data_IF_828581263510
#
_entry.id   IF_828581263510
#
_cell.length_a   1.000
_cell.length_b   1.000
_cell.length_c   1.000
_cell.angle_alpha   90.00
_cell.angle_beta   90.00
_cell.angle_gamma   90.00
#
_symmetry.space_group_name_H-M   'P 1'
#
loop_
_entity.id
_entity.type
_entity.pdbx_description
1 polymer ?
#
# COMPACT_ATOMS: atom_id res chain seq x y z
N UNK A 1 -39.47 -6.10 -16.72
CA UNK A 1 -38.71 -7.41 -16.27
C UNK A 1 -36.84 -7.12 -17.00
N UNK A 2 -37.15 -6.52 -18.22
CA UNK A 2 -35.77 -6.86 -18.81
C UNK A 2 -34.39 -6.01 -18.67
N UNK A 3 -34.90 -4.96 -17.97
CA UNK A 3 -33.95 -4.03 -17.65
C UNK A 3 -32.66 -4.18 -16.30
N UNK A 4 -33.98 -4.44 -15.38
CA UNK A 4 -33.45 -4.90 -13.87
C UNK A 4 -32.21 -6.40 -14.07
N UNK A 5 -32.29 -7.64 -15.00
CA UNK A 5 -31.54 -8.32 -15.40
C UNK A 5 -30.67 -7.92 -15.95
N UNK A 6 -30.13 -7.03 -16.85
CA UNK A 6 -29.41 -6.17 -17.96
C UNK A 6 -28.26 -5.69 -16.63
N UNK A 7 -29.13 -4.82 -15.61
CA UNK A 7 -27.86 -4.09 -14.55
C UNK A 7 -27.50 -5.16 -13.88
N UNK A 8 -28.03 -6.13 -13.56
CA UNK A 8 -27.54 -7.07 -12.37
C UNK A 8 -26.12 -8.06 -13.28
N UNK A 9 -27.05 -8.41 -14.52
CA UNK A 9 -25.36 -9.02 -15.31
C UNK A 9 -24.29 -8.26 -15.61
N UNK A 10 -24.21 -7.28 -15.68
CA UNK A 10 -23.02 -6.23 -15.99
C UNK A 10 -22.75 -6.10 -14.37
N UNK A 11 -23.10 -6.04 -13.29
CA UNK A 11 -22.55 -5.45 -12.17
C UNK A 11 -22.01 -6.91 -11.51
N UNK A 12 -22.27 -8.40 -12.35
CA UNK A 12 -21.80 -9.15 -11.57
C UNK A 12 -20.47 -9.69 -12.65
N UNK A 13 -20.75 -9.23 -14.09
CA UNK A 13 -19.25 -9.22 -14.78
C UNK A 13 -18.48 -8.28 -14.71
N UNK A 14 -19.00 -6.90 -14.30
CA UNK A 14 -17.71 -6.21 -13.64
C UNK A 14 -17.02 -6.46 -12.31
N UNK A 15 -17.58 -6.99 -11.08
CA UNK A 15 -17.30 -7.93 -10.30
C UNK A 15 -16.49 -8.99 -10.40
N UNK A 16 -17.06 -9.76 -11.51
CA UNK A 16 -15.75 -10.78 -11.81
C UNK A 16 -15.24 -10.46 -12.47
N UNK A 17 -14.71 -9.44 -13.30
CA UNK A 17 -13.66 -8.14 -13.88
C UNK A 17 -12.48 -7.97 -12.95
N UNK A 18 -13.18 -7.39 -12.07
CA UNK A 18 -11.97 -6.88 -10.60
C UNK A 18 -11.62 -8.28 -10.08
N UNK A 19 -12.35 -8.83 -9.66
CA UNK A 19 -11.81 -10.26 -8.77
C UNK A 19 -11.52 -11.13 -9.58
N UNK A 20 -11.41 -11.00 -10.88
CA UNK A 20 -10.43 -12.15 -11.78
C UNK A 20 -8.95 -11.35 -12.24
N UNK A 21 -9.24 -9.91 -12.32
CA UNK A 21 -7.78 -9.23 -11.84
C UNK A 21 -7.07 -9.23 -11.04
N UNK A 22 -7.59 -9.40 -9.49
CA UNK A 22 -7.15 -9.85 -8.66
C UNK A 22 -6.65 -11.18 -8.45
N UNK A 23 -7.51 -12.22 -8.72
CA UNK A 23 -7.08 -13.60 -8.79
C UNK A 23 -6.06 -13.63 -9.84
N UNK A 24 -6.12 -13.34 -11.18
CA UNK A 24 -4.95 -13.38 -12.47
C UNK A 24 -3.69 -12.98 -11.82
N UNK A 25 -3.55 -11.35 -10.93
CA UNK A 25 -2.54 -11.34 -10.63
C UNK A 25 -1.66 -11.70 -9.70
N UNK A 26 -2.89 -12.27 -8.73
CA UNK A 26 -2.98 -13.19 -7.77
C UNK A 26 -2.13 -14.24 -8.04
N UNK A 27 -2.71 -14.95 -9.44
CA UNK A 27 -2.29 -16.01 -9.66
C UNK A 27 -1.10 -16.09 -10.84
N UNK A 28 -0.67 -15.09 -11.58
CA UNK A 28 0.74 -14.75 -12.06
C UNK A 28 1.58 -14.61 -10.93
N UNK A 29 1.80 -13.72 -10.15
CA UNK A 29 2.25 -13.40 -9.20
C UNK A 29 3.25 -15.07 -8.36
N UNK A 30 2.25 -16.20 -8.76
CA UNK A 30 1.98 -17.40 -7.75
C UNK A 30 3.43 -18.08 -8.27
N UNK A 31 3.71 -18.01 -9.89
CA UNK A 31 5.06 -18.63 -10.19
C UNK A 31 6.26 -18.35 -10.24
N UNK A 32 6.41 -16.70 -9.18
CA UNK A 32 7.43 -16.26 -9.00
C UNK A 32 8.62 -16.70 -7.90
N UNK A 33 8.27 -18.00 -7.13
CA UNK A 33 8.75 -18.51 -5.82
C UNK A 33 9.90 -19.52 -6.01
N UNK A 34 10.82 -19.68 -7.48
CA UNK A 34 12.23 -19.93 -7.49
C UNK A 34 13.06 -18.99 -7.80
N UNK A 35 13.88 -18.07 -6.96
CA UNK A 35 15.06 -17.52 -7.31
C UNK A 35 15.04 -16.95 -8.22
N UNK A 36 13.86 -16.34 -9.24
CA UNK A 36 13.96 -15.65 -10.50
C UNK A 36 14.38 -14.33 -10.69
N UNK A 37 15.37 -13.69 -10.68
CA UNK A 37 16.25 -12.10 -10.88
C UNK A 37 14.82 -11.37 -11.32
N UNK A 38 14.28 -10.24 -10.38
CA UNK A 38 13.05 -9.75 -10.27
C UNK A 38 13.20 -8.75 -11.71
N UNK A 39 14.31 -8.40 -12.48
CA UNK A 39 15.12 -7.71 -13.47
C UNK A 39 14.24 -8.68 -14.66
N UNK A 40 14.04 -9.95 -14.37
CA UNK A 40 13.23 -10.59 -15.70
C UNK A 40 11.88 -10.27 -15.60
N UNK A 41 11.18 -10.08 -14.62
CA UNK A 41 9.85 -9.76 -15.06
C UNK A 41 9.97 -7.92 -15.18
N UNK A 42 10.62 -7.44 -14.78
CA UNK A 42 10.73 -5.67 -15.38
C UNK A 42 10.25 -5.72 -16.57
N UNK A 43 10.07 -4.56 -17.03
CA UNK A 43 10.30 -4.06 -18.51
C UNK A 43 11.91 -4.00 -18.96
N UNK A 44 12.08 -5.25 -19.62
CA UNK A 44 13.36 -5.39 -20.13
C UNK A 44 14.41 -4.08 -21.01
N UNK A 45 15.35 -4.09 -20.30
CA UNK A 45 16.07 -2.70 -21.20
C UNK A 45 16.68 -3.07 -22.75
N UNK A 46 16.91 -4.39 -22.96
CA UNK A 46 17.37 -4.69 -24.04
C UNK A 46 16.17 -4.67 -25.21
N UNK A 47 15.44 -5.11 -24.72
CA UNK A 47 13.95 -5.16 -25.40
C UNK A 47 13.11 -3.38 -26.10
N UNK A 48 13.90 -2.95 -25.45
CA UNK A 48 13.21 -1.29 -25.71
C UNK A 48 14.09 -1.31 -26.99
N UNK A 49 13.63 -0.09 -27.87
CA UNK A 49 14.37 0.79 -28.58
C UNK A 49 15.16 1.34 -28.13
N UNK A 50 16.18 2.34 -29.01
CA UNK A 50 17.26 3.49 -29.02
C UNK A 50 16.65 4.32 -28.43
N UNK A 51 15.57 4.64 -28.91
CA UNK A 51 14.89 5.89 -28.46
C UNK A 51 13.47 5.60 -28.08
N UNK A 52 13.53 5.73 -26.66
CA UNK A 52 11.57 4.93 -26.03
C UNK A 52 10.86 6.33 -25.90
N UNK A 53 10.26 5.64 -26.74
CA UNK A 53 8.70 6.50 -26.45
C UNK A 53 7.53 6.46 -25.77
N UNK A 54 6.59 7.40 -25.27
CA UNK A 54 5.45 6.67 -24.68
C UNK A 54 4.73 5.42 -25.39
N UNK A 55 4.48 5.59 -27.10
CA UNK A 55 3.79 4.18 -27.48
C UNK A 55 4.60 3.04 -27.47
N UNK A 56 6.07 3.27 -26.83
CA UNK A 56 6.35 1.84 -26.95
C UNK A 56 5.97 1.50 -25.71
N UNK A 57 6.26 2.02 -24.26
CA UNK A 57 6.34 1.96 -23.18
C UNK A 57 4.71 1.49 -22.72
N UNK A 58 3.39 1.92 -23.71
CA UNK A 58 2.40 1.62 -23.50
C UNK A 58 1.97 -0.02 -24.20
N UNK A 59 3.06 -0.68 -24.90
CA UNK A 59 2.73 -1.74 -25.38
C UNK A 59 3.30 -2.77 -23.86
N UNK A 60 4.32 -2.20 -23.15
CA UNK A 60 4.89 -3.09 -21.84
C UNK A 60 3.52 -2.81 -21.01
N UNK A 61 2.77 -3.78 -20.49
CA UNK A 61 1.47 -3.53 -19.96
C UNK A 61 0.84 -4.95 -19.34
N UNK A 62 1.55 -5.94 -18.90
CA UNK A 62 1.58 -7.45 -18.51
C UNK A 62 1.53 -6.41 -17.03
N UNK A 63 0.69 -7.50 -15.81
CA UNK A 63 0.69 -7.08 -14.29
C UNK A 63 2.48 -7.09 -14.03
N UNK A 64 2.97 -7.94 -14.31
CA UNK A 64 4.72 -7.56 -13.12
C UNK A 64 5.43 -6.72 -13.95
N UNK A 65 5.46 -6.30 -15.45
CA UNK A 65 5.87 -4.91 -15.94
C UNK A 65 5.68 -3.86 -15.37
N UNK A 66 4.29 -3.59 -15.28
CA UNK A 66 3.48 -2.39 -14.44
C UNK A 66 4.21 -2.31 -13.40
N UNK A 67 3.66 -3.77 -12.24
CA UNK A 67 4.36 -3.68 -10.81
C UNK A 67 6.12 -3.48 -11.02
N UNK A 68 6.82 -4.05 -11.51
CA UNK A 68 8.45 -3.99 -12.08
C UNK A 68 8.95 -2.66 -12.84
N UNK A 69 8.52 -2.36 -13.25
CA UNK A 69 8.66 -1.18 -14.07
C UNK A 69 10.39 -1.66 -14.74
N UNK A 70 10.94 -0.45 -14.46
CA UNK A 70 12.51 -0.68 -14.78
C UNK A 70 13.79 -0.98 -13.40
N UNK A 71 12.98 -1.41 -12.12
CA UNK A 71 14.00 -2.16 -11.09
C UNK A 71 14.61 -2.56 -11.79
N UNK A 72 15.80 -2.47 -11.19
CA UNK A 72 17.11 -3.08 -11.85
C UNK A 72 17.81 -3.36 -13.20
N UNK A 73 16.94 -2.43 -14.33
CA UNK A 73 17.14 -2.35 -15.64
C UNK A 73 18.36 -1.27 -15.60
N UNK A 74 18.89 -1.82 -16.97
CA UNK A 74 20.10 -0.73 -17.37
C UNK A 74 19.67 -0.34 -18.53
N UNK A 75 19.13 1.54 -18.16
CA UNK A 75 18.48 2.43 -19.22
C UNK A 75 19.57 3.21 -19.76
N UNK A 76 21.44 2.95 -19.41
CA UNK A 76 22.51 3.74 -19.73
C UNK A 76 22.19 4.11 -21.33
N UNK A 77 22.40 3.00 -21.62
CA UNK A 77 22.33 3.40 -23.70
C UNK A 77 21.21 3.99 -24.30
N UNK A 78 20.13 3.81 -23.67
CA UNK A 78 18.61 4.70 -24.02
C UNK A 78 18.89 6.09 -23.77
N UNK A 79 17.90 6.46 -24.97
CA UNK A 79 17.22 7.64 -24.77
C UNK A 79 15.90 7.89 -24.65
N UNK A 80 15.87 8.47 -23.21
CA UNK A 80 14.01 8.52 -22.88
C UNK A 80 13.93 10.02 -22.92
N UNK A 81 14.51 10.97 -23.69
CA UNK A 81 14.28 12.05 -23.69
C UNK A 81 12.77 12.35 -24.37
N UNK A 82 12.21 11.72 -25.31
CA UNK A 82 10.74 11.59 -26.05
C UNK A 82 9.69 11.00 -25.14
N UNK A 83 10.09 10.79 -23.55
CA UNK A 83 8.91 10.28 -22.79
C UNK A 83 8.31 11.94 -22.19
N UNK A 84 7.00 11.25 -21.42
CA UNK A 84 6.35 12.12 -20.73
C UNK A 84 6.85 11.96 -19.42
N UNK A 85 6.73 13.06 -18.42
CA UNK A 85 6.81 12.98 -17.10
C UNK A 85 5.87 12.37 -16.49
N UNK A 86 4.72 11.86 -17.35
CA UNK A 86 3.45 11.55 -16.47
C UNK A 86 3.37 10.05 -16.87
N UNK A 87 4.35 9.53 -18.00
CA UNK A 87 4.19 8.27 -18.55
C UNK A 87 5.84 7.15 -17.83
N UNK A 88 7.06 8.66 -17.23
CA UNK A 88 8.19 8.10 -16.60
C UNK A 88 7.51 7.91 -15.30
N UNK A 89 6.72 8.80 -14.79
CA UNK A 89 6.48 8.94 -13.12
C UNK A 89 5.72 7.61 -12.60
N UNK A 90 4.87 6.98 -13.62
CA UNK A 90 4.11 5.67 -13.50
C UNK A 90 5.04 4.50 -13.39
N UNK A 91 6.31 4.88 -14.05
CA UNK A 91 7.25 3.20 -13.91
C UNK A 91 8.42 3.19 -12.28
N UNK A 92 7.66 1.95 -11.90
CA UNK A 92 8.68 1.51 -10.60
C UNK A 92 9.94 1.46 -11.14
N UNK A 93 11.20 1.89 -10.08
CA UNK A 93 12.10 1.73 -10.20
C UNK A 93 13.25 2.08 -8.50
N UNK A 94 14.47 1.38 -8.80
CA UNK A 94 14.83 1.27 -7.53
C UNK A 94 16.35 1.87 -8.09
N UNK A 95 17.41 1.89 -6.76
CA UNK A 95 18.92 2.75 -6.51
C UNK A 95 19.05 1.63 -7.41
N UNK A 96 19.18 0.05 -8.37
CA UNK A 96 20.18 -0.03 -8.79
C UNK A 96 19.85 -0.27 -10.36
N UNK A 97 18.55 0.58 -11.05
CA UNK A 97 18.48 0.89 -11.82
C UNK A 97 19.50 2.07 -12.32
N UNK A 98 19.68 1.92 -13.63
CA UNK A 98 21.08 2.56 -14.25
C UNK A 98 20.20 3.54 -15.17
N UNK A 99 20.32 4.88 -15.03
CA UNK A 99 19.78 5.57 -15.91
C UNK A 99 20.84 6.21 -16.93
N UNK A 100 20.13 6.90 -18.28
CA UNK A 100 21.36 7.13 -19.00
C UNK A 100 21.67 8.65 -18.70
N UNK A 101 22.69 9.07 -19.34
CA UNK A 101 22.92 11.16 -19.23
C UNK A 101 21.83 12.00 -18.70
N UNK A 102 21.89 12.95 -18.29
CA UNK A 102 20.51 13.48 -18.12
C UNK A 102 20.23 14.42 -19.33
N UNK A 103 21.00 14.78 -20.29
CA UNK A 103 20.62 15.17 -21.74
C UNK A 103 19.58 14.35 -22.34
N UNK A 104 19.37 12.56 -21.86
CA UNK A 104 18.87 11.63 -22.43
C UNK A 104 17.74 11.08 -21.77
N UNK A 105 17.28 12.36 -20.39
CA UNK A 105 16.34 11.81 -20.28
C UNK A 105 14.52 13.24 -19.90
N UNK A 106 13.67 12.83 -19.50
CA UNK A 106 12.60 13.75 -19.92
C UNK A 106 12.96 15.08 -19.12
N UNK A 107 12.77 16.26 -19.53
CA UNK A 107 12.93 17.35 -19.29
C UNK A 107 12.62 17.66 -17.94
N UNK A 108 12.73 17.94 -16.86
CA UNK A 108 12.52 17.59 -15.23
C UNK A 108 12.21 16.31 -14.33
N UNK A 109 12.87 15.30 -14.92
CA UNK A 109 12.72 14.05 -14.64
C UNK A 109 14.29 13.99 -13.64
N UNK A 110 14.04 13.54 -12.63
CA UNK A 110 15.31 13.39 -11.97
C UNK A 110 15.15 11.91 -11.12
N UNK A 111 15.32 10.96 -11.35
CA UNK A 111 14.99 9.75 -10.20
C UNK A 111 15.54 9.84 -9.39
N UNK A 112 16.68 10.35 -8.62
CA UNK A 112 17.27 10.26 -7.31
C UNK A 112 16.06 11.30 -6.49
N UNK A 113 15.37 12.74 -6.95
CA UNK A 113 14.76 13.25 -6.05
C UNK A 113 13.78 12.85 -6.34
N UNK A 114 12.79 12.58 -7.25
CA UNK A 114 11.89 11.42 -7.05
C UNK A 114 11.46 10.00 -6.08
N UNK A 115 12.63 9.22 -6.04
CA UNK A 115 12.81 8.34 -5.10
C UNK A 115 12.90 8.94 -4.03
N UNK A 116 13.59 9.85 -3.19
CA UNK A 116 13.55 10.59 -2.08
C UNK A 116 12.17 11.29 -1.45
N UNK A 117 11.82 12.08 -2.53
CA UNK A 117 10.31 12.25 -2.39
C UNK A 117 9.15 11.59 -2.14
N UNK A 118 9.48 10.62 -2.64
CA UNK A 118 8.43 9.44 -2.40
C UNK A 118 8.21 8.89 -0.96
N UNK A 119 9.15 9.11 -0.19
CA UNK A 119 9.37 8.47 0.75
C UNK A 119 8.12 9.18 1.96
N UNK A 120 8.00 10.65 1.50
CA UNK A 120 7.48 11.53 2.33
C UNK A 120 5.75 11.14 2.06
N UNK A 121 5.02 10.49 3.02
CA UNK A 121 3.37 10.08 2.89
C UNK A 121 2.61 11.37 2.53
N UNK A 122 3.41 12.60 2.42
CA UNK A 122 2.25 13.58 1.68
C UNK A 122 1.65 14.29 2.72
N UNK A 123 0.62 14.52 1.98
CA UNK A 123 -0.79 15.47 2.86
C UNK A 123 -0.35 16.10 4.10
N UNK A 124 0.63 17.02 4.04
CA UNK A 124 1.30 17.63 5.45
C UNK A 124 1.27 16.38 7.11
N UNK A 125 1.24 15.21 6.17
CA UNK A 125 2.23 14.35 7.59
C UNK A 125 3.68 14.74 8.46
N UNK A 126 4.35 15.36 7.44
CA UNK A 126 5.86 15.92 8.28
C UNK A 126 5.20 17.04 9.35
N UNK A 127 3.72 18.10 8.77
CA UNK A 127 3.78 19.04 9.52
C UNK A 127 3.26 18.11 10.87
N UNK A 128 2.40 17.42 10.98
CA UNK A 128 1.68 16.45 11.67
C UNK A 128 2.91 15.58 12.98
N UNK A 129 3.63 14.73 12.73
CA UNK A 129 5.47 14.86 12.94
C UNK A 129 5.38 15.97 13.67
N UNK A 130 6.10 16.87 12.85
CA UNK A 130 6.64 17.70 13.50
C UNK A 130 6.06 18.67 15.48
N UNK A 131 4.59 18.33 15.05
CA UNK A 131 3.68 18.26 16.50
C UNK A 131 4.38 17.10 17.67
N UNK A 132 5.15 16.20 17.05
CA UNK A 132 5.18 15.75 17.92
C UNK A 132 4.26 13.78 17.92
N UNK A 133 3.16 13.73 16.97
CA UNK A 133 1.74 13.33 16.78
C UNK A 133 2.69 12.24 15.76
N UNK A 134 3.45 10.58 16.01
CA UNK A 134 4.22 10.16 15.29
C UNK A 134 3.82 8.95 15.57
N UNK A 135 2.53 8.42 15.97
CA UNK A 135 1.97 7.47 16.23
C UNK A 135 2.73 6.43 18.18
N UNK A 136 3.69 7.38 18.70
CA UNK A 136 4.10 7.16 19.59
C UNK A 136 3.79 6.54 20.85
N UNK A 137 4.31 5.66 21.18
CA UNK A 137 3.47 4.81 22.40
C UNK A 137 2.00 3.93 22.20
N UNK A 138 2.22 3.78 20.72
CA UNK A 138 0.82 3.12 20.15
C UNK A 138 1.38 1.69 19.22
N UNK A 139 1.28 0.73 19.29
CA UNK A 139 1.34 -0.46 18.66
C UNK A 139 0.34 -1.12 17.78
N UNK A 140 0.81 -1.24 16.71
CA UNK A 140 0.19 -1.93 15.65
C UNK A 140 0.78 -2.81 15.01
N UNK A 141 0.35 -4.29 14.11
CA UNK A 141 0.46 -4.91 13.73
C UNK A 141 0.13 -5.13 12.32
N UNK A 142 0.90 -5.67 11.71
CA UNK A 142 0.85 -5.97 10.17
C UNK A 142 1.17 -7.88 10.39
N UNK A 143 -0.01 -8.47 9.12
CA UNK A 143 -0.19 -9.45 8.93
C UNK A 143 0.17 -9.82 7.43
N UNK A 144 1.18 -10.09 7.18
CA UNK A 144 1.72 -10.67 5.79
C UNK A 144 2.78 -11.06 5.32
N UNK A 145 3.29 -11.45 3.98
CA UNK A 145 4.35 -12.46 3.95
C UNK A 145 5.49 -12.59 4.54
N UNK A 146 6.49 -13.24 4.84
CA UNK A 146 8.06 -12.83 5.90
C UNK A 146 8.51 -12.09 4.75
N UNK A 147 9.46 -10.90 5.63
CA UNK A 147 9.96 -10.36 5.60
C UNK A 147 11.57 -10.28 6.07
N UNK A 148 12.29 -9.26 5.37
CA UNK A 148 13.49 -9.13 5.80
C UNK A 148 13.49 -8.13 7.66
N UNK A 149 13.17 -8.70 8.33
CA UNK A 149 12.99 -8.14 9.71
C UNK A 149 13.96 -7.24 10.32
N UNK A 150 15.26 -7.20 9.40
CA UNK A 150 16.48 -6.09 9.41
C UNK A 150 16.44 -5.27 9.24
N UNK A 151 15.38 -5.01 8.43
CA UNK A 151 15.45 -3.78 7.63
C UNK A 151 14.94 -2.51 8.38
N UNK A 152 16.45 -1.53 8.11
CA UNK A 152 16.59 0.16 8.87
C UNK A 152 15.10 0.53 9.43
N UNK A 153 14.49 0.55 8.38
CA UNK A 153 13.10 1.35 8.57
C UNK A 153 12.50 1.00 9.73
N UNK A 154 12.44 -0.57 10.33
CA UNK A 154 12.19 -1.05 11.58
C UNK A 154 12.87 -1.54 12.80
N UNK A 155 14.79 -1.44 13.09
CA UNK A 155 15.33 -1.50 13.72
C UNK A 155 14.92 -0.97 15.07
N UNK A 156 14.82 -1.84 15.94
CA UNK A 156 15.14 -1.57 17.51
C UNK A 156 13.03 -1.24 17.70
N UNK A 157 11.84 -1.72 16.96
CA UNK A 157 11.12 -1.03 17.26
C UNK A 157 9.84 -2.51 16.77
N UNK A 158 10.23 -3.69 16.44
CA UNK A 158 9.66 -4.25 16.03
C UNK A 158 9.91 -5.80 16.85
N UNK A 159 8.85 -6.35 16.82
CA UNK A 159 8.65 -7.66 17.10
C UNK A 159 8.15 -8.91 16.21
N UNK A 160 8.89 -9.66 15.95
CA UNK A 160 8.86 -10.45 15.10
C UNK A 160 8.59 -11.65 15.00
N UNK A 161 7.21 -12.57 14.38
CA UNK A 161 6.44 -13.72 14.65
C UNK A 161 6.14 -14.38 13.48
N UNK A 162 6.66 -15.46 13.54
CA UNK A 162 6.52 -16.34 12.31
C UNK A 162 5.02 -17.54 12.92
N UNK A 163 4.19 -17.17 11.95
CA UNK A 163 2.94 -17.86 11.68
C UNK A 163 3.10 -19.04 10.69
N UNK A 164 2.35 -20.19 10.96
CA UNK A 164 2.08 -21.23 10.00
C UNK A 164 3.51 -21.76 9.62
N UNK A 165 3.23 -23.35 8.85
CA UNK A 165 4.54 -24.17 7.98
C UNK A 165 3.79 -24.41 6.86
N UNK A 166 4.84 -24.37 5.70
CA UNK A 166 7.08 -24.13 5.99
C UNK A 166 6.59 -22.72 6.34
N UNK A 167 7.89 -22.23 6.41
CA UNK A 167 8.56 -20.83 6.04
C UNK A 167 8.68 -20.56 4.68
N UNK A 168 8.53 -19.75 4.16
CA UNK A 168 8.90 -18.88 2.90
C UNK A 168 9.64 -18.08 3.06
N UNK A 169 10.27 -17.47 1.84
CA UNK A 169 11.27 -16.61 1.50
C UNK A 169 11.36 -15.24 2.02
N UNK A 170 11.99 -14.18 2.46
CA UNK A 170 10.83 -13.05 2.32
C UNK A 170 10.44 -12.02 1.14
N UNK A 171 9.73 -11.64 1.14
CA UNK A 171 8.54 -11.07 0.00
C UNK A 171 8.91 -9.54 0.29
N UNK A 172 8.67 -8.47 -0.86
CA UNK A 172 8.65 -6.85 -0.89
C UNK A 172 7.38 -6.41 -0.37
N UNK A 173 6.33 -7.05 -0.75
CA UNK A 173 4.84 -6.49 -0.34
C UNK A 173 4.65 -6.60 1.37
N UNK A 174 5.03 -7.25 2.12
CA UNK A 174 4.88 -7.06 3.72
C UNK A 174 6.01 -5.86 4.18
N UNK A 175 7.28 -5.77 3.61
CA UNK A 175 8.13 -4.71 3.69
C UNK A 175 7.71 -3.41 3.09
N UNK A 176 6.62 -3.21 2.06
CA UNK A 176 6.24 -2.38 1.42
C UNK A 176 5.23 -1.55 2.74
N UNK A 177 4.16 -2.78 3.06
CA UNK A 177 3.19 -2.50 3.68
C UNK A 177 3.56 -1.86 5.41
N UNK A 178 4.58 -2.84 6.06
CA UNK A 178 4.74 -2.37 7.50
C UNK A 178 5.44 -0.83 7.45
N UNK A 179 6.36 -0.48 5.90
CA UNK A 179 7.17 0.84 5.89
C UNK A 179 6.43 1.79 5.67
N UNK A 180 5.01 2.00 5.14
CA UNK A 180 4.07 2.74 4.83
C UNK A 180 3.54 2.79 6.43
N UNK A 181 2.91 2.08 7.24
CA UNK A 181 2.82 2.60 8.35
C UNK A 181 3.58 2.85 9.51
N UNK A 182 4.61 1.86 9.53
CA UNK A 182 5.33 2.99 10.43
C UNK A 182 7.07 2.45 10.48
N UNK A 183 7.42 2.90 9.37
CA UNK A 183 8.69 2.76 8.64
C UNK A 183 9.08 4.06 9.38
N UNK A 184 10.42 4.37 9.89
CA UNK A 184 11.09 5.18 10.40
C UNK A 184 11.47 6.51 9.25
N UNK A 185 11.28 6.28 8.17
CA UNK A 185 11.38 7.12 6.99
C UNK A 185 9.75 7.62 5.93
N UNK A 186 9.53 6.51 6.07
CA UNK A 186 8.63 6.71 4.89
C UNK A 186 6.93 6.58 4.99
N UNK A 187 7.07 6.12 6.99
CA UNK A 187 5.94 6.06 7.62
C UNK A 187 4.73 6.96 7.44
N UNK A 188 3.74 6.39 8.14
CA UNK A 188 2.29 7.63 8.57
C UNK A 188 2.55 7.82 9.89
N UNK A 189 2.84 6.58 11.00
CA UNK A 189 3.05 6.73 12.30
C UNK A 189 4.25 5.65 12.51
N UNK A 190 5.10 6.73 12.12
CA UNK A 190 6.57 6.98 12.76
C UNK A 190 7.69 6.06 13.87
N UNK A 191 6.48 6.21 14.66
CA UNK A 191 7.53 6.03 15.80
C UNK A 191 6.57 4.55 16.46
N UNK A 192 5.58 4.41 15.92
CA UNK A 192 4.68 3.35 16.41
C UNK A 192 5.64 1.80 16.94
N UNK A 193 4.80 1.10 17.77
CA UNK A 193 5.91 -0.32 17.47
C UNK A 193 5.13 -0.99 16.92
N UNK A 194 5.98 -1.97 16.21
CA UNK A 194 5.53 -2.77 15.23
C UNK A 194 5.28 -4.25 15.33
N UNK A 195 4.47 -5.07 15.41
CA UNK A 195 3.87 -6.48 15.83
C UNK A 195 4.05 -6.88 14.35
N UNK A 196 4.88 -7.49 13.87
CA UNK A 196 4.41 -8.48 12.31
C UNK A 196 4.39 -10.01 12.59
N UNK A 197 3.29 -9.85 12.17
CA UNK A 197 3.15 -11.60 11.79
C UNK A 197 2.95 -12.29 10.76
N UNK A 198 4.57 -13.00 9.90
CA UNK A 198 4.91 -13.69 9.04
C UNK A 198 4.13 -14.91 9.06
N UNK A 199 2.86 -14.86 7.88
CA UNK A 199 2.53 -16.42 7.21
C UNK A 199 2.96 -16.35 5.77
N UNK A 200 3.35 -17.77 5.54
CA UNK A 200 3.52 -18.10 4.47
C UNK A 200 3.02 -17.53 3.46
N UNK A 201 3.96 -17.45 2.42
CA UNK A 201 3.65 -17.44 1.04
C UNK A 201 3.05 -18.43 0.21
N UNK A 202 1.80 -19.22 0.88
CA UNK A 202 0.98 -20.03 -0.09
C UNK A 202 -0.72 -20.17 0.10
N UNK A 203 -0.89 -21.10 -0.51
CA UNK A 203 -2.40 -20.86 -1.27
C UNK A 203 -3.31 -21.47 0.13
N UNK A 204 -2.66 -21.76 1.19
CA UNK A 204 -3.18 -21.68 2.44
C UNK A 204 -3.85 -20.73 3.36
N UNK A 205 -3.06 -19.73 3.32
CA UNK A 205 -2.88 -18.30 4.39
C UNK A 205 -3.73 -17.90 5.20
N UNK A 206 -5.56 -18.34 4.40
CA UNK A 206 -6.43 -17.84 5.68
C UNK A 206 -6.47 -18.38 6.56
N UNK A 207 -5.86 -19.78 6.82
CA UNK A 207 -6.08 -20.45 8.23
C UNK A 207 -4.94 -19.84 9.04
N UNK A 208 -3.51 -19.29 8.18
CA UNK A 208 -2.72 -18.86 9.25
C UNK A 208 -3.49 -17.21 9.17
N UNK A 209 -3.80 -16.57 8.49
CA UNK A 209 -4.62 -15.32 8.97
C UNK A 209 -5.30 -15.15 10.46
N UNK A 210 -5.98 -16.59 10.17
CA UNK A 210 -7.23 -16.92 11.37
C UNK A 210 -6.20 -17.13 12.89
N UNK A 211 -5.06 -17.96 12.80
CA UNK A 211 -3.80 -18.50 13.50
C UNK A 211 -3.36 -17.28 13.76
N UNK A 212 -2.88 -15.71 13.18
CA UNK A 212 -2.13 -14.73 13.24
C UNK A 212 -2.86 -13.82 14.31
N UNK A 213 -3.92 -13.22 13.65
CA UNK A 213 -5.32 -12.21 14.78
C UNK A 213 -5.80 -13.16 16.25
N UNK A 214 -5.60 -14.27 15.69
CA UNK A 214 -5.98 -15.27 17.27
C UNK A 214 -4.31 -15.02 18.48
N UNK A 215 -3.51 -15.46 17.96
CA UNK A 215 -2.04 -15.11 18.35
C UNK A 215 -2.01 -13.49 19.27
N UNK A 216 -2.20 -12.40 18.29
CA UNK A 216 -2.14 -11.01 19.01
C UNK A 216 -3.36 -11.14 19.83
N UNK A 217 -4.56 -11.37 19.63
CA UNK A 217 -5.23 -11.91 20.81
C UNK A 217 -4.67 -12.38 22.21
N UNK A 218 -3.64 -13.12 22.15
CA UNK A 218 -3.25 -13.67 22.83
C UNK A 218 -1.97 -12.99 23.55
N UNK A 219 -1.33 -12.41 22.77
CA UNK A 219 -0.46 -11.12 23.50
C UNK A 219 -1.10 -10.05 23.97
N UNK A 220 -2.19 -9.27 23.41
CA UNK A 220 -3.16 -8.50 24.29
C UNK A 220 -3.39 -8.92 25.63
N UNK A 221 -3.40 -10.04 25.72
CA UNK A 221 -4.03 -10.34 27.37
C UNK A 221 -2.58 -10.08 28.10
N UNK A 222 -1.18 -10.46 27.88
CA UNK A 222 -0.10 -9.99 28.83
C UNK A 222 0.27 -8.51 28.46
N UNK A 223 -0.21 -7.73 27.69
CA UNK A 223 0.56 -6.41 26.98
C UNK A 223 0.11 -5.25 28.40
N UNK A 224 0.95 -4.53 28.72
CA UNK A 224 0.27 -3.38 29.73
C UNK A 224 -1.02 -2.74 28.92
N UNK A 225 -1.93 -2.24 29.10
CA UNK A 225 -3.58 -1.53 28.90
C UNK A 225 -3.11 -0.40 27.59
N UNK A 226 -1.74 0.08 27.99
CA UNK A 226 -1.26 0.88 27.06
C UNK A 226 -0.33 0.98 25.92
N UNK A 227 0.05 -0.54 26.13
CA UNK A 227 0.74 -1.13 24.84
C UNK A 227 0.25 -2.19 24.17
N UNK A 228 -0.86 -2.19 24.59
CA UNK A 228 -2.31 -3.70 23.58
C UNK A 228 -1.92 -3.01 22.44
N UNK A 229 -1.78 -3.67 21.23
CA UNK A 229 -2.14 -3.80 19.91
C UNK A 229 -3.54 -3.69 19.54
N UNK A 230 -3.64 -2.19 18.86
CA UNK A 230 -5.16 -2.06 18.76
C UNK A 230 -5.50 -1.99 17.39
N UNK A 231 -4.92 -2.02 16.38
CA UNK A 231 -5.04 -2.43 15.13
C UNK A 231 -4.35 -3.18 14.39
N UNK A 232 -4.68 -3.88 13.20
CA UNK A 232 -4.16 -4.51 12.66
C UNK A 232 -4.00 -3.96 10.80
N UNK A 233 -3.23 -4.20 10.12
CA UNK A 233 -3.25 -4.20 8.67
C UNK A 233 -2.89 -5.41 8.24
N UNK A 234 -3.77 -5.67 7.09
CA UNK A 234 -4.15 -6.92 6.50
C UNK A 234 -4.70 -6.32 5.15
N UNK A 235 -3.19 -6.47 4.34
CA UNK A 235 -3.07 -6.02 2.87
C UNK A 235 -3.28 -7.35 1.84
N UNK A 236 -4.94 -7.81 2.43
CA UNK A 236 -5.52 -9.38 1.77
C UNK A 236 -6.70 -9.57 2.27
N UNK A 237 -7.54 -10.57 1.88
CA UNK A 237 -8.71 -11.09 2.17
C UNK A 237 -8.39 -12.38 2.34
N UNK A 238 -9.98 -13.00 3.18
CA UNK A 238 -10.21 -14.39 2.76
C UNK A 238 -11.40 -14.24 2.41
N UNK A 239 -11.59 -14.70 0.96
CA UNK A 239 -12.76 -14.71 -0.02
C UNK A 239 -14.28 -15.71 0.39
N UNK A 240 -14.73 -15.15 -0.03
CA UNK A 240 -16.28 -16.08 0.33
C UNK A 240 -16.62 -16.94 0.34
N UNK A 241 -15.97 -17.71 -1.17
CA UNK A 241 -15.76 -19.27 -1.63
C UNK A 241 -14.72 -19.78 -1.20
N UNK A 242 -13.74 -19.08 0.21
CA UNK A 242 -12.87 -19.98 0.63
C UNK A 242 -13.36 -20.45 2.17
N UNK A 243 -13.15 -21.87 2.19
CA UNK A 243 -13.57 -22.91 3.20
C UNK A 243 -13.91 -21.96 4.47
N UNK A 244 -12.85 -21.34 4.73
CA UNK A 244 -12.07 -21.11 6.23
C UNK A 244 -13.06 -19.41 6.10
N UNK A 245 -13.98 -18.84 5.50
CA UNK A 245 -14.46 -17.11 5.43
C UNK A 245 -15.27 -17.67 6.86
N UNK A 246 -16.05 -18.41 6.72
CA UNK A 246 -17.14 -18.28 8.23
C UNK A 246 -16.24 -18.29 9.42
N UNK A 247 -15.18 -18.47 9.42
CA UNK A 247 -14.07 -18.68 10.31
C UNK A 247 -13.00 -17.87 10.53
N UNK A 248 -13.08 -16.91 9.22
CA UNK A 248 -12.21 -15.66 9.48
C UNK A 248 -13.17 -14.57 10.02
N UNK A 249 -14.84 -14.51 9.58
CA UNK A 249 -15.80 -13.82 10.18
C UNK A 249 -15.90 -14.08 11.51
N UNK A 250 -16.13 -15.10 12.11
CA UNK A 250 -15.94 -14.61 13.84
C UNK A 250 -14.72 -14.74 14.35
N UNK A 251 -13.34 -15.03 13.70
CA UNK A 251 -11.98 -14.35 14.29
C UNK A 251 -12.20 -12.52 14.56
N UNK A 252 -12.76 -11.94 13.23
CA UNK A 252 -12.91 -10.64 12.87
C UNK A 252 -13.78 -9.94 13.95
N UNK A 253 -15.02 -11.02 14.41
CA UNK A 253 -16.20 -10.45 15.46
C UNK A 253 -15.20 -10.37 16.55
N UNK A 254 -14.35 -11.62 17.04
CA UNK A 254 -13.81 -11.68 18.31
C UNK A 254 -12.84 -10.81 18.83
N UNK A 255 -11.81 -10.58 17.63
CA UNK A 255 -10.77 -9.28 17.35
C UNK A 255 -11.95 -8.18 18.16
N UNK A 256 -12.78 -7.76 17.50
CA UNK A 256 -13.24 -6.30 17.42
C UNK A 256 -14.19 -6.15 18.93
N UNK A 257 -14.97 -7.47 19.54
CA UNK A 257 -14.83 -7.88 20.78
C UNK A 257 -13.73 -7.44 21.98
N UNK A 258 -12.79 -7.64 21.58
CA UNK A 258 -11.44 -7.64 22.58
C UNK A 258 -10.63 -6.46 22.49
N UNK A 259 -11.38 -5.31 21.64
CA UNK A 259 -10.74 -4.13 21.61
C UNK A 259 -9.88 -4.06 20.41
N UNK A 260 -9.44 -4.83 19.35
CA UNK A 260 -8.68 -5.11 18.37
C UNK A 260 -9.55 -5.03 17.17
N UNK A 261 -9.18 -3.87 16.21
CA UNK A 261 -9.47 -3.81 14.33
C UNK A 261 -8.52 -4.38 14.11
N UNK A 262 -9.13 -5.54 12.94
CA UNK A 262 -8.58 -5.60 11.11
C UNK A 262 -9.28 -5.18 10.55
N UNK A 263 -7.90 -4.29 10.36
CA UNK A 263 -8.37 -3.77 8.74
C UNK A 263 -7.79 -4.44 7.32
N UNK A 264 -8.91 -4.94 6.71
CA UNK A 264 -8.71 -5.76 5.35
C UNK A 264 -8.86 -5.04 4.21
N UNK A 265 -9.20 -5.91 3.02
CA UNK A 265 -9.30 -5.32 1.49
C UNK A 265 -11.12 -5.34 1.26
N UNK A 266 -12.08 -6.11 1.95
CA UNK A 266 -13.34 -5.67 2.21
C UNK A 266 -14.02 -4.76 2.80
N UNK A 267 -13.16 -4.48 3.91
CA UNK A 267 -13.35 -3.17 5.19
C UNK A 267 -13.30 -1.71 4.13
N UNK A 268 -11.69 -1.83 3.60
CA UNK A 268 -11.36 -0.58 2.27
C UNK A 268 -12.30 -0.44 1.59
N UNK A 269 -12.71 -1.69 0.81
CA UNK A 269 -14.03 -1.04 -0.13
C UNK A 269 -15.33 -1.00 0.42
N UNK A 270 -15.82 -1.78 1.40
CA UNK A 270 -16.82 -1.08 1.74
C UNK A 270 -17.27 0.56 2.14
N UNK A 271 -16.01 0.67 3.14
CA UNK A 271 -15.85 2.39 3.72
C UNK A 271 -15.38 3.58 1.76
N UNK A 272 -15.53 2.82 0.66
CA UNK A 272 -15.73 3.66 -0.52
C UNK A 272 -13.96 4.31 -0.55
N UNK A 273 -13.04 3.78 0.02
CA UNK A 273 -12.01 3.98 -0.58
C UNK A 273 -11.48 3.15 -1.45
N UNK A 274 -10.34 4.62 -1.69
CA UNK A 274 -9.82 4.31 -3.57
C UNK A 274 -8.23 4.69 -3.49
N UNK A 275 -7.93 4.41 -4.31
CA UNK A 275 -6.57 4.24 -4.60
C UNK A 275 -5.90 5.90 -5.29
N UNK A 276 -5.18 6.67 -5.05
CA UNK A 276 -4.63 7.77 -5.50
C UNK A 276 -3.50 8.09 -5.31
N UNK A 277 -2.71 9.41 -6.20
CA UNK A 277 -1.59 9.31 -6.23
C UNK A 277 -1.47 11.16 -6.26
N UNK A 278 0.10 11.93 -5.55
CA UNK A 278 0.30 13.11 -6.56
C UNK A 278 1.70 12.84 -7.20
N UNK A 279 1.44 13.31 -8.69
CA UNK A 279 2.56 13.48 -9.63
C UNK A 279 3.79 13.82 -8.87
N UNK A 280 4.96 13.52 -8.97
CA UNK A 280 6.21 13.86 -8.58
C UNK A 280 6.32 15.10 -8.95
N UNK A 281 6.05 15.48 -9.81
CA UNK A 281 6.10 17.16 -10.16
C UNK A 281 5.86 17.72 -9.41
N UNK A 282 3.97 17.57 -8.65
CA UNK A 282 3.81 18.43 -7.97
C UNK A 282 3.94 18.26 -6.36
N UNK A 283 3.49 19.25 -5.89
CA UNK A 283 3.00 19.06 -4.33
C UNK A 283 2.39 18.38 -3.65
N UNK A 284 2.74 17.48 -3.10
CA UNK A 284 2.29 16.16 -2.13
C UNK A 284 1.72 16.52 -0.60
N UNK A 285 2.00 17.68 -0.44
CA UNK A 285 1.20 17.85 0.48
C UNK A 285 0.12 19.67 0.13
N UNK A 286 -0.09 19.24 -1.04
CA UNK A 286 -1.10 20.08 -1.71
C UNK A 286 -2.34 18.96 -2.05
N UNK A 287 -3.38 18.69 -1.53
CA UNK A 287 -4.62 17.97 -1.45
C UNK A 287 -4.74 17.93 -2.93
N UNK A 288 -5.12 19.55 -3.23
CA UNK A 288 -5.72 19.44 -4.60
C UNK A 288 -4.87 19.00 -5.91
N UNK A 289 -3.73 18.52 -5.54
CA UNK A 289 -2.52 17.78 -6.72
C UNK A 289 -3.09 15.90 -7.00
N UNK A 290 -4.06 15.97 -6.42
CA UNK A 290 -4.30 14.33 -6.05
C UNK A 290 -4.82 13.76 -7.33
N UNK A 291 -4.89 12.76 -7.82
CA UNK A 291 -5.30 12.13 -9.35
C UNK A 291 -5.99 10.67 -8.77
N UNK A 292 -6.64 10.49 -9.02
CA UNK A 292 -7.07 8.80 -9.05
C UNK A 292 -6.45 8.14 -9.82
N UNK A 293 -6.52 6.66 -9.01
CA UNK A 293 -4.73 5.99 -9.66
C UNK A 293 -5.18 5.18 -11.03
N UNK A 294 -3.96 4.91 -11.93
CA UNK A 294 -4.38 4.59 -13.04
C UNK A 294 -4.46 2.68 -13.32
N UNK A 295 -4.57 2.22 -11.62
CA UNK A 295 -4.72 1.27 -11.54
C UNK A 295 -6.93 0.86 -12.06
N UNK A 296 -7.72 2.15 -11.39
CA UNK A 296 -8.41 2.10 -12.84
C UNK A 296 -9.11 2.50 -13.54
N UNK A 297 -8.85 1.82 -14.85
CA UNK A 297 -8.72 1.49 -16.24
C UNK A 297 -9.79 2.48 -16.97
N UNK A 298 -10.87 3.15 -15.99
CA UNK A 298 -12.37 3.50 -16.45
C UNK A 298 -12.87 4.51 -15.05
N UNK A 299 -12.03 5.54 -15.33
CA UNK A 299 -12.00 6.25 -14.02
C UNK A 299 -13.88 6.73 -13.79
N UNK A 300 -14.36 6.61 -15.38
CA UNK A 300 -15.83 7.00 -14.87
C UNK A 300 -16.93 5.88 -14.09
N UNK A 301 -16.21 4.86 -14.04
CA UNK A 301 -16.81 3.47 -12.82
C UNK A 301 -16.22 4.19 -12.01
N UNK A 302 -15.69 4.80 -11.41
CA UNK A 302 -15.13 5.51 -10.10
C UNK A 302 -16.07 6.76 -9.52
N UNK A 303 -16.76 6.33 -8.79
CA UNK A 303 -17.77 7.30 -8.55
C UNK A 303 -16.97 8.62 -7.35
N UNK A 304 -17.44 9.85 -7.73
CA UNK A 304 -16.34 10.93 -7.29
C UNK A 304 -16.64 10.96 -5.92
N UNK A 305 -17.77 10.61 -5.13
CA UNK A 305 -17.69 10.72 -3.88
C UNK A 305 -16.61 9.43 -3.41
N UNK A 306 -16.65 8.70 -4.15
CA UNK A 306 -15.26 7.66 -3.38
C UNK A 306 -14.43 8.30 -2.94
N UNK A 307 -13.67 8.22 -1.97
CA UNK A 307 -12.26 8.73 -1.04
C UNK A 307 -11.25 8.30 -1.51
N UNK A 308 -10.12 9.15 -1.99
CA UNK A 308 -8.70 8.35 -2.19
C UNK A 308 -7.71 8.56 -0.95
N UNK A 309 -6.86 7.26 -1.14
CA UNK A 309 -6.26 7.39 -0.21
C UNK A 309 -4.73 7.55 -1.19
N UNK A 310 -3.40 8.12 -0.24
CA UNK A 310 -2.35 7.94 -1.07
C UNK A 310 -1.42 6.30 -1.34
N UNK A 311 -1.52 6.19 -2.29
CA UNK A 311 -1.51 4.67 -3.10
C UNK A 311 0.29 4.75 -3.57
N UNK A 312 -0.43 5.95 -5.14
CA UNK A 312 0.82 6.04 -5.93
C UNK A 312 1.86 6.72 -5.53
N UNK A 313 2.55 6.89 -6.97
CA UNK A 313 4.71 7.40 -6.33
C UNK A 313 4.69 7.67 -4.89
N UNK A 314 5.01 6.09 -4.51
CA UNK A 314 5.62 6.09 -3.09
C UNK A 314 6.86 5.08 -2.95
N UNK A 315 7.47 5.76 -2.26
CA UNK A 315 8.89 4.62 -2.59
C UNK A 315 8.69 4.16 -0.88
N UNK A 316 9.23 3.09 -0.81
CA UNK A 316 8.60 1.85 0.27
C UNK A 316 10.03 1.16 0.55
N UNK A 317 10.15 0.48 1.87
CA UNK A 317 11.22 -0.64 2.16
C UNK A 317 11.14 -1.52 0.69
N UNK A 318 12.34 -2.11 0.87
CA UNK A 318 12.65 -3.31 -0.26
C UNK A 318 13.18 -4.55 0.29
N UNK A 319 13.14 -5.96 -0.35
CA UNK A 319 13.77 -6.97 0.60
C UNK A 319 15.02 -7.41 0.57
N UNK A 320 15.40 -6.95 -1.26
CA UNK A 320 16.95 -6.85 -1.11
C UNK A 320 18.35 -6.57 -0.26
N UNK A 321 18.12 -5.63 0.60
CA UNK A 321 19.02 -5.48 1.30
C UNK A 321 18.41 -4.87 2.82
N UNK A 322 18.85 -4.03 3.69
CA UNK A 322 18.71 -3.59 5.08
C UNK A 322 18.39 -2.05 4.56
N UNK A 323 18.87 -1.41 3.97
CA UNK A 323 18.66 -0.55 3.20
C UNK A 323 18.23 -0.42 1.81
N UNK A 324 17.52 -1.42 1.15
CA UNK A 324 17.05 -1.44 0.40
C UNK A 324 15.65 -0.75 0.17
N UNK A 325 15.23 0.26 -1.46
CA UNK A 325 13.81 0.81 -1.69
C UNK A 325 13.64 0.31 -2.69
N UNK A 326 12.29 0.82 -3.25
CA UNK A 326 11.55 0.83 -4.43
C UNK A 326 10.60 2.23 -4.65
N UNK A 327 10.80 2.67 -5.25
CA UNK A 327 9.91 3.46 -5.76
C UNK A 327 8.59 3.46 -6.65
N UNK A 328 7.42 3.12 -6.32
CA UNK A 328 6.30 2.50 -7.01
C UNK A 328 5.76 3.47 -7.68
N UNK A 329 5.37 3.73 -8.97
CA UNK A 329 4.80 4.39 -9.92
C UNK A 329 3.63 4.46 -9.72
N UNK A 330 2.78 3.48 -9.74
CA UNK A 330 1.43 2.94 -9.43
C UNK A 330 1.42 1.77 -8.07
N UNK A 331 0.68 2.14 -6.90
CA UNK A 331 0.66 1.27 -5.40
C UNK A 331 -0.90 0.37 -6.02
N UNK A 332 -1.17 -0.15 -4.96
CA UNK A 332 -2.04 -0.88 -5.15
C UNK A 332 -2.70 -0.80 -3.55
N UNK A 333 -4.16 -1.49 -3.33
CA UNK A 333 -4.93 -1.58 -2.32
C UNK A 333 -4.10 -1.55 -0.63
N UNK A 334 -2.79 -2.40 -1.14
CA UNK A 334 -2.02 -3.36 -0.18
C UNK A 334 -1.25 -1.85 0.43
N UNK A 335 -1.19 -0.97 -0.18
CA UNK A 335 -0.41 0.67 0.34
C UNK A 335 -1.43 1.42 0.90
N UNK A 336 -2.93 1.37 0.39
CA UNK A 336 -3.70 2.33 1.09
C UNK A 336 -3.89 2.01 2.60
N UNK A 337 -4.65 0.31 2.84
CA UNK A 337 -4.53 -0.09 4.04
C UNK A 337 -3.58 0.51 5.31
N UNK A 338 -2.38 0.46 4.97
CA UNK A 338 -1.61 1.12 5.88
C UNK A 338 -1.43 1.85 6.21
N UNK A 339 -1.89 2.79 5.13
CA UNK A 339 -1.99 4.45 5.40
C UNK A 339 -2.98 4.65 5.94
N UNK A 340 -4.20 3.96 6.33
CA UNK A 340 -5.66 4.42 7.07
C UNK A 340 -5.25 3.68 8.39
N UNK A 341 -4.67 2.52 8.78
CA UNK A 341 -4.08 2.02 10.06
C UNK A 341 -3.74 2.99 10.15
N UNK A 342 -2.32 3.83 9.74
CA UNK A 342 -1.08 4.66 10.44
C UNK A 342 -1.93 6.06 10.99
N UNK A 343 -3.05 6.49 10.22
CA UNK A 343 -3.88 7.08 10.92
C UNK A 343 -5.12 6.98 11.75
N UNK A 344 -5.30 6.05 12.06
CA UNK A 344 -5.73 5.36 13.01
C UNK A 344 -4.95 5.18 14.40
N UNK A 345 -3.61 5.29 14.23
CA UNK A 345 -2.35 5.18 15.01
C UNK A 345 -2.30 6.45 16.09
N UNK A 346 -1.99 7.56 14.89
CA UNK A 346 -1.74 9.18 14.88
C UNK A 346 -3.01 9.51 15.73
N UNK A 347 -4.58 9.13 15.43
CA UNK A 347 -5.28 9.49 16.46
C UNK A 347 -5.48 9.09 17.51
N UNK A 348 -5.16 7.71 17.64
CA UNK A 348 -5.17 7.16 19.24
C UNK A 348 -3.87 7.93 19.90
N UNK A 349 -2.85 8.32 19.26
CA UNK A 349 -2.01 8.98 20.35
C UNK A 349 -2.49 9.82 20.89
N UNK A 350 -3.16 10.72 20.13
CA UNK A 350 -3.83 12.72 20.34
C UNK A 350 -5.42 12.00 21.31
N UNK A 351 -5.99 11.17 21.01
CA UNK A 351 -7.36 10.63 21.54
C UNK A 351 -7.21 9.31 21.66
N UNK A 352 -6.79 8.44 23.49
CA UNK A 352 -6.60 7.52 23.58
C UNK A 352 -8.17 6.75 23.83
N UNK A 353 -8.90 7.24 23.38
CA UNK A 353 -10.34 6.99 24.23
C UNK A 353 -11.68 6.90 23.04
N UNK A 354 -11.01 6.87 21.91
CA UNK A 354 -11.66 6.50 20.79
C UNK A 354 -12.16 5.42 20.59
N UNK A 355 -13.45 4.74 19.71
CA UNK A 355 -13.33 3.61 19.41
C UNK A 355 -12.63 3.93 17.55
N UNK A 356 -12.43 2.32 17.01
CA UNK A 356 -11.78 2.82 15.45
C UNK A 356 -13.17 3.54 14.50
N UNK A 357 -14.45 2.68 14.94
CA UNK A 357 -15.63 3.76 13.96
C UNK A 357 -15.60 5.12 13.94
N UNK A 358 -15.15 5.19 16.06
CA UNK A 358 -15.00 6.92 15.53
C UNK A 358 -13.94 7.41 14.83
N UNK A 359 -13.19 6.76 14.73
CA UNK A 359 -11.54 7.83 14.03
C UNK A 359 -11.97 7.49 12.95
N UNK A 360 -13.00 6.68 12.00
CA UNK A 360 -13.02 6.00 11.04
C UNK A 360 -14.29 7.56 10.50
N UNK A 361 -14.90 7.83 10.62
CA UNK A 361 -16.37 8.40 10.63
C UNK A 361 -15.52 10.11 10.89
N UNK A 362 -14.63 10.67 11.60
CA UNK A 362 -13.72 11.62 11.72
C UNK A 362 -12.74 11.24 10.27
N UNK A 363 -12.25 10.79 9.87
CA UNK A 363 -11.69 10.76 8.57
C UNK A 363 -12.30 10.80 7.68
N UNK A 364 -13.71 10.64 7.85
CA UNK A 364 -14.63 10.41 5.95
C UNK A 364 -14.94 11.57 6.44
N UNK A 365 -15.46 12.10 7.29
CA UNK A 365 -15.95 13.82 7.36
C UNK A 365 -14.81 14.50 7.18
N UNK A 366 -13.55 14.67 7.98
CA UNK A 366 -13.17 15.31 7.33
C UNK A 366 -12.11 15.24 5.51
N UNK A 367 -12.44 14.60 5.26
CA UNK A 367 -12.21 14.47 3.88
C UNK A 367 -12.39 15.80 3.05
N UNK A 368 -11.35 16.29 2.17
CA UNK A 368 -11.05 17.23 1.02
C UNK A 368 -11.65 17.03 -0.19
N UNK A 369 -11.66 17.58 -1.08
CA UNK A 369 -11.92 17.72 -2.54
C UNK A 369 -10.75 18.11 -3.12
N UNK A 370 -10.35 17.80 -4.33
CA UNK A 370 -8.99 17.52 -5.55
C UNK A 370 -9.37 18.58 -6.39
N UNK A 371 -8.46 18.79 -7.77
CA UNK A 371 -9.05 19.84 -8.17
C UNK A 371 -9.84 19.17 -9.26
N UNK A 372 -9.71 17.70 -9.39
CA UNK A 372 -10.36 17.09 -10.39
C UNK A 372 -11.88 16.88 -10.14
N UNK A 373 -12.65 17.20 -8.42
CA UNK A 373 -13.91 17.38 -8.30
C UNK A 373 -13.74 15.96 -7.18
N UNK A 374 -12.52 15.20 -6.62
CA UNK A 374 -12.62 14.10 -5.98
C UNK A 374 -12.53 14.05 -4.87
N UNK A 375 -13.07 13.35 -4.05
CA UNK A 375 -12.59 13.11 -2.40
C UNK A 375 -11.16 12.59 -2.38
N UNK A 376 -10.63 12.84 -1.27
CA UNK A 376 -9.17 12.66 -0.93
C UNK A 376 -9.18 12.98 0.97
N UNK A 377 -8.50 11.78 1.45
CA UNK A 377 -8.21 12.23 2.74
C UNK A 377 -7.38 13.17 3.02
N UNK A 378 -7.64 14.01 4.56
CA UNK A 378 -7.01 15.32 4.42
C UNK A 378 -5.97 14.90 6.37
N UNK A 379 -4.98 14.45 6.53
CA UNK A 379 -5.03 13.77 7.35
C UNK A 379 -4.37 15.43 8.48
N UNK A 380 -4.15 16.49 8.03
CA UNK A 380 -4.54 18.14 8.81
C UNK A 380 -5.39 18.10 9.43
N UNK A 381 -6.67 17.80 8.42
CA UNK A 381 -8.10 18.26 9.11
C UNK A 381 -8.27 17.45 9.71
N UNK A 382 -8.33 15.72 9.76
CA UNK A 382 -8.67 14.58 10.54
C UNK A 382 -7.75 14.87 12.20
N UNK A 383 -7.06 14.95 11.80
CA UNK A 383 -5.98 15.04 13.41
C UNK A 383 -6.38 16.24 13.88
N UNK A 384 -6.09 17.25 13.58
CA UNK A 384 -7.27 17.96 14.59
C UNK A 384 -8.42 18.36 15.06
N UNK A 385 -9.21 17.65 14.29
CA UNK A 385 -10.98 17.00 14.50
C UNK A 385 -10.74 16.31 15.59
N UNK A 386 -9.89 15.57 16.12
CA UNK A 386 -9.63 14.45 16.96
C UNK A 386 -9.29 15.24 18.29
N UNK A 387 -8.40 16.42 18.37
CA UNK A 387 -7.88 17.07 19.64
C UNK A 387 -8.48 17.81 19.66
N UNK A 388 -9.67 18.01 19.49
CA UNK A 388 -10.80 18.51 20.08
C UNK A 388 -12.33 17.66 21.02
#
# INVERSE_FOLDING_TARGET
>A
MKKKILTITITIVIIFAVLVGIYLGGIYLRNITKQDNIKDYAIDAKKLSNVVTNEELKKHHSDLERIYGFIGQDLSQKDLSKLSLEAISNISFDKSTKWPENVKLPQGYDPNKWFDMGKDPGLNLSKIHERGITGKGISVAVIDKPIRSTHDEFKGRMNYYKIGIPQTKPHFHGLACASILTGKTCGVASESKLYYFATPDLWIKSADYIKAVNKIIEINKSLPKNEKIRIVSVSDDVDKDNKNYSKWQETLKKANSEGLTVVHADLFNKEKFRLGGCDVSKNRNNPLNYKLSKFYWDEKKIDKSNIMVPSDFRTTADNRSDAAYVYWGEGGVSWAIPYVTGLAALAWQVNPNLTFDQILDKLIETKTTTSEGRNIIDPEKFINSIAK
#
